data_IF_754904858498
#
_entry.id   IF_754904858498
#
_cell.length_a   1.000
_cell.length_b   1.000
_cell.length_c   1.000
_cell.angle_alpha   90.00
_cell.angle_beta   90.00
_cell.angle_gamma   90.00
#
_symmetry.space_group_name_H-M   'P 1'
#
loop_
_entity.id
_entity.type
_entity.pdbx_description
1 polymer ?
#
# COMPACT_ATOMS: atom_id res chain seq x y z
N UNK A 1 -10.08 -2.08 -9.90
CA UNK A 1 -9.63 -3.96 -8.78
C UNK A 1 -8.63 -3.36 -7.86
N UNK A 2 -8.67 -3.41 -6.49
CA UNK A 2 -7.57 -2.60 -5.67
C UNK A 2 -7.09 -3.73 -5.29
N UNK A 3 -5.41 -3.81 -5.42
CA UNK A 3 -4.60 -4.64 -5.23
C UNK A 3 -4.45 -5.62 -4.03
N UNK A 4 -4.98 -4.76 -2.73
CA UNK A 4 -5.21 -5.42 -1.47
C UNK A 4 -6.31 -6.04 -1.44
N UNK A 5 -7.50 -5.97 -2.16
CA UNK A 5 -8.39 -7.08 -2.16
C UNK A 5 -8.21 -7.94 -3.09
N UNK A 6 -7.31 -8.12 -3.85
CA UNK A 6 -7.16 -8.98 -5.10
C UNK A 6 -5.78 -10.02 -4.16
N UNK A 7 -4.93 -9.89 -3.26
CA UNK A 7 -4.11 -10.24 -2.64
C UNK A 7 -4.20 -9.59 -0.93
N UNK A 8 -5.63 -9.96 -0.29
CA UNK A 8 -5.80 -9.31 1.04
C UNK A 8 -4.26 -10.11 2.26
N UNK A 9 -3.68 -11.28 2.09
CA UNK A 9 -2.76 -11.66 2.94
C UNK A 9 -1.47 -11.34 2.41
N UNK A 10 -1.65 -10.69 1.03
CA UNK A 10 0.22 -10.50 0.77
C UNK A 10 -0.07 -8.37 1.40
N UNK A 11 1.84 -8.82 2.02
CA UNK A 11 1.63 -7.34 2.26
C UNK A 11 2.46 -6.81 1.54
N UNK A 12 2.32 -5.11 1.06
CA UNK A 12 3.03 -4.59 -0.01
C UNK A 12 3.77 -3.13 0.75
N UNK A 13 4.93 -2.44 0.38
CA UNK A 13 5.25 -1.46 0.18
C UNK A 13 4.67 -0.27 -0.72
N UNK A 14 4.84 0.79 -0.48
CA UNK A 14 4.55 1.62 -1.88
C UNK A 14 5.10 1.69 -3.12
N UNK A 15 6.27 1.30 -3.05
CA UNK A 15 7.16 0.89 -4.13
C UNK A 15 6.52 0.07 -4.87
N UNK A 16 6.31 -1.50 -4.08
CA UNK A 16 5.76 -3.00 -4.32
C UNK A 16 4.90 -2.66 -4.81
N UNK A 17 3.82 -1.97 -4.65
CA UNK A 17 2.51 -2.20 -4.99
C UNK A 17 2.68 -0.61 -6.43
N UNK A 18 3.10 0.06 -7.23
CA UNK A 18 3.51 0.59 -7.80
C UNK A 18 3.98 -0.29 -8.87
N UNK A 19 5.10 -1.21 -8.61
CA UNK A 19 5.88 -2.07 -9.58
C UNK A 19 4.33 -3.20 -9.89
N UNK A 20 3.98 -3.84 -9.04
CA UNK A 20 2.38 -4.50 -9.26
C UNK A 20 0.96 -3.52 -10.16
N UNK A 21 1.10 -2.57 -9.70
CA UNK A 21 0.19 -1.63 -10.57
C UNK A 21 0.77 -1.38 -12.00
N UNK A 22 1.87 -1.22 -12.71
CA UNK A 22 2.67 -0.62 -13.63
C UNK A 22 2.96 1.22 -13.33
N UNK A 23 2.62 1.30 -12.30
CA UNK A 23 2.93 2.79 -12.00
C UNK A 23 4.54 3.45 -11.93
N UNK A 24 4.36 4.39 -11.67
CA UNK A 24 5.81 5.22 -11.64
C UNK A 24 6.40 5.44 -10.27
N UNK A 25 7.41 4.81 -10.48
CA UNK A 25 8.48 4.59 -9.51
C UNK A 25 9.21 5.41 -8.66
N UNK A 26 9.07 6.77 -9.07
CA UNK A 26 9.92 8.07 -8.51
C UNK A 26 9.45 8.64 -7.50
N UNK A 27 10.58 8.99 -5.81
CA UNK A 27 10.39 8.78 -4.88
C UNK A 27 8.88 9.84 -4.88
N UNK A 28 8.92 10.90 -5.65
CA UNK A 28 8.01 11.57 -5.41
C UNK A 28 6.45 11.12 -5.41
N UNK A 29 6.25 10.54 -6.60
CA UNK A 29 4.84 9.57 -6.48
C UNK A 29 4.82 8.61 -5.11
N UNK A 30 5.73 7.80 -5.15
CA UNK A 30 5.62 6.13 -3.84
C UNK A 30 5.52 6.86 -2.82
N UNK A 31 6.13 8.81 -2.64
CA UNK A 31 5.92 9.47 -1.19
C UNK A 31 4.67 9.74 -0.95
N UNK A 32 3.72 10.29 -2.18
CA UNK A 32 2.32 10.61 -2.12
C UNK A 32 1.43 8.91 -1.82
N UNK A 33 1.98 8.07 -2.43
CA UNK A 33 0.95 7.00 -2.30
C UNK A 33 1.10 6.33 -0.75
N UNK A 34 2.26 6.23 -0.15
CA UNK A 34 2.94 6.10 1.13
C UNK A 34 2.13 7.00 2.21
N UNK A 35 1.75 8.12 2.23
CA UNK A 35 0.92 9.34 2.69
C UNK A 35 -0.37 8.73 2.82
N UNK A 36 -0.87 8.20 1.59
CA UNK A 36 -2.29 7.68 1.32
C UNK A 36 -2.65 6.47 2.00
N UNK A 37 -1.52 5.26 1.70
CA UNK A 37 -1.72 4.32 2.75
C UNK A 37 -1.66 4.65 4.32
N UNK A 38 -0.79 5.53 4.70
CA UNK A 38 -0.59 5.99 5.64
C UNK A 38 -2.33 6.22 6.41
N UNK A 39 -3.13 7.16 5.82
CA UNK A 39 -4.13 7.30 5.68
C UNK A 39 -5.31 6.54 5.81
N UNK A 40 -5.28 5.74 5.09
CA UNK A 40 -5.89 4.14 4.91
C UNK A 40 -6.17 3.37 6.17
N UNK A 41 -4.45 3.42 6.63
CA UNK A 41 -4.15 2.64 7.76
C UNK A 41 -4.94 2.78 9.33
N UNK A 42 -5.24 4.29 9.63
CA UNK A 42 -5.38 4.97 10.39
C UNK A 42 -7.40 5.34 10.56
N UNK A 43 -7.24 5.06 9.18
CA UNK A 43 -9.11 4.88 8.77
C UNK A 43 -9.80 3.70 9.25
N UNK A 44 -8.43 2.81 9.41
CA UNK A 44 -8.95 1.32 9.57
C UNK A 44 -9.28 -0.11 8.32
N UNK A 45 -8.66 0.49 7.42
CA UNK A 45 -9.19 -0.31 6.17
C UNK A 45 -7.91 -1.02 5.86
N UNK A 46 -6.61 -0.89 6.10
CA UNK A 46 -5.76 -1.43 5.91
C UNK A 46 -4.83 -1.44 7.43
N UNK A 47 -3.70 -2.75 7.59
CA UNK A 47 -3.28 -2.83 8.87
C UNK A 47 -1.51 -2.56 8.61
N UNK A 48 -0.31 -2.20 9.51
CA UNK A 48 0.58 -2.38 9.11
C UNK A 48 1.24 -3.37 10.20
N UNK A 49 1.84 -4.27 9.28
CA UNK A 49 1.96 -5.81 10.13
C UNK A 49 3.87 -4.98 10.37
N UNK A 50 4.18 -4.13 10.03
CA UNK A 50 5.33 -3.57 10.32
C UNK A 50 5.92 -2.35 9.75
N UNK A 51 6.96 -2.18 9.82
CA UNK A 51 7.35 -0.53 9.26
C UNK A 51 7.18 -0.28 7.67
N UNK A 52 6.69 -0.18 7.06
CA UNK A 52 6.33 0.28 5.99
C UNK A 52 5.44 -0.61 5.03
N UNK A 53 5.57 -1.59 5.23
CA UNK A 53 4.43 -2.50 4.65
C UNK A 53 3.07 -2.39 5.11
N UNK A 54 1.92 -2.30 3.92
CA UNK A 54 0.89 -2.25 4.43
C UNK A 54 0.24 -3.26 3.53
N UNK A 55 -1.20 -4.13 4.31
CA UNK A 55 -1.76 -5.12 4.55
C UNK A 55 -3.75 -5.12 4.25
N UNK A 56 -4.47 -5.67 3.81
CA UNK A 56 -6.09 -5.52 4.02
C UNK A 56 -5.98 -5.77 4.95
N UNK A 57 -6.78 -5.29 6.10
CA UNK A 57 -7.47 -5.41 7.05
C UNK A 57 -8.90 -6.40 6.60
N UNK A 58 -8.32 -7.81 6.82
CA UNK A 58 -9.33 -8.88 7.22
C UNK A 58 -10.67 -8.19 8.46
#
# INVERSE_FOLDING_TARGET
MNAFNQHPCQAFRARELHELLGMPTDAATVNVTRSCLGRLTRQGFLTQPGRGPYQKRT
#
